data_IF_566315725978
#
_entry.id   IF_566315725978
#
_cell.length_a   1.000
_cell.length_b   1.000
_cell.length_c   1.000
_cell.angle_alpha   90.00
_cell.angle_beta   90.00
_cell.angle_gamma   90.00
#
_symmetry.space_group_name_H-M   'P 1'
#
loop_
_entity.id
_entity.type
_entity.pdbx_description
1 polymer ?
#
# COMPACT_ATOMS: atom_id res chain seq x y z
N UNK A 1 8.54 15.01 -5.44
CA UNK A 1 7.96 13.88 -4.72
C UNK A 1 8.65 12.88 -4.28
N UNK A 2 9.75 13.46 -2.98
CA UNK A 2 10.85 12.68 -2.76
C UNK A 2 10.97 11.98 -1.29
N UNK A 3 9.83 12.62 -0.24
CA UNK A 3 8.85 12.22 0.55
C UNK A 3 8.46 11.01 0.68
N UNK A 4 7.21 10.16 -0.06
CA UNK A 4 7.17 9.34 -0.78
C UNK A 4 7.55 7.94 -1.09
N UNK A 5 8.62 8.35 -1.89
CA UNK A 5 9.56 7.32 -2.27
C UNK A 5 10.74 7.59 -0.90
N UNK A 6 10.68 7.97 0.05
CA UNK A 6 11.75 7.50 0.75
C UNK A 6 11.09 6.66 2.04
N UNK A 7 9.75 7.21 2.30
CA UNK A 7 8.41 6.43 3.07
C UNK A 7 8.49 5.10 2.66
N UNK A 8 8.29 4.19 1.09
CA UNK A 8 8.14 3.24 0.93
C UNK A 8 9.25 2.50 0.55
N UNK A 9 10.39 3.03 0.63
CA UNK A 9 12.13 2.63 1.39
C UNK A 9 12.47 1.78 2.27
N UNK A 10 11.79 2.78 3.45
CA UNK A 10 11.75 2.39 4.71
C UNK A 10 11.35 1.53 5.06
N UNK A 11 10.21 1.27 4.75
CA UNK A 11 8.38 0.05 4.96
C UNK A 11 9.20 -0.89 4.39
N UNK A 12 9.57 -0.86 3.38
CA UNK A 12 9.88 -2.32 2.43
C UNK A 12 11.01 -3.12 2.99
N UNK A 13 12.26 -2.05 3.49
CA UNK A 13 13.38 -2.70 4.11
C UNK A 13 12.78 -3.11 5.28
N UNK A 14 12.19 -2.14 6.48
CA UNK A 14 11.95 -2.90 7.69
C UNK A 14 11.06 -3.78 7.95
N UNK A 15 9.82 -4.31 6.50
CA UNK A 15 9.24 -5.25 6.25
C UNK A 15 9.83 -6.44 6.16
N UNK A 16 10.64 -6.66 5.74
CA UNK A 16 11.81 -7.75 4.97
C UNK A 16 12.84 -8.03 5.66
N UNK A 17 13.04 -7.59 6.86
CA UNK A 17 14.04 -7.65 8.54
C UNK A 17 13.46 -9.06 8.92
N UNK A 18 14.61 -10.00 9.56
CA UNK A 18 14.22 -10.99 10.33
C UNK A 18 14.66 -10.96 11.73
N UNK A 19 13.51 -10.13 12.09
CA UNK A 19 13.83 -9.27 13.42
C UNK A 19 12.36 -9.61 14.24
N UNK A 20 12.07 -9.15 15.31
CA UNK A 20 10.84 -8.93 16.08
C UNK A 20 10.08 -8.14 15.32
N UNK A 21 9.00 -8.25 15.85
CA UNK A 21 7.67 -7.03 15.29
C UNK A 21 7.99 -5.41 15.95
N UNK A 22 8.40 -5.66 16.96
CA UNK A 22 8.62 -4.40 18.38
C UNK A 22 9.69 -3.62 17.58
N UNK A 23 10.78 -4.44 16.97
CA UNK A 23 12.27 -4.12 16.33
C UNK A 23 11.70 -3.27 15.27
N UNK A 24 10.75 -3.88 14.49
CA UNK A 24 10.69 -3.44 13.00
C UNK A 24 10.06 -2.12 13.16
N UNK A 25 8.70 -1.94 14.35
CA UNK A 25 8.49 -0.61 14.18
C UNK A 25 9.13 0.72 15.17
N UNK A 26 9.92 0.16 15.95
CA UNK A 26 10.74 1.08 16.74
C UNK A 26 11.60 1.73 15.58
N UNK A 27 12.26 0.47 14.95
CA UNK A 27 12.89 1.39 14.02
C UNK A 27 12.98 2.32 12.73
N UNK A 28 11.47 1.82 12.12
CA UNK A 28 10.72 2.00 11.02
C UNK A 28 10.43 3.72 11.64
N UNK A 29 10.09 3.91 12.80
CA UNK A 29 9.77 5.22 13.36
C UNK A 29 10.90 6.15 13.11
N UNK A 30 12.24 5.46 13.50
CA UNK A 30 13.68 6.53 13.37
C UNK A 30 14.00 6.53 12.10
N UNK A 31 13.34 5.43 11.12
CA UNK A 31 13.75 6.10 9.78
C UNK A 31 12.80 7.32 9.53
N UNK A 32 11.78 7.14 10.05
CA UNK A 32 10.50 8.00 9.13
C UNK A 32 10.87 9.47 9.94
N UNK A 33 11.30 9.54 11.16
CA UNK A 33 12.07 10.92 11.94
C UNK A 33 12.94 11.53 10.98
N UNK A 34 13.97 10.78 10.62
CA UNK A 34 15.17 11.30 9.27
C UNK A 34 14.84 11.86 8.03
N UNK A 35 13.38 10.97 7.64
CA UNK A 35 13.16 10.89 6.12
C UNK A 35 12.67 12.85 5.52
N UNK A 36 12.56 13.93 6.36
CA UNK A 36 12.42 14.70 6.06
C UNK A 36 14.10 15.96 6.05
N UNK A 37 15.23 15.60 7.19
CA UNK A 37 16.19 15.92 7.05
C UNK A 37 17.02 15.18 5.93
N UNK A 38 17.14 13.78 5.57
CA UNK A 38 17.43 13.30 4.31
C UNK A 38 17.00 13.61 3.08
N UNK A 39 15.97 14.44 3.24
CA UNK A 39 14.78 14.65 1.66
C UNK A 39 15.70 16.16 1.64
N UNK A 40 15.60 16.70 2.42
CA UNK A 40 16.22 18.42 2.55
C UNK A 40 17.57 18.53 2.69
N UNK A 41 17.80 17.88 2.42
CA UNK A 41 19.64 17.92 2.11
C UNK A 41 20.65 17.69 3.47
N UNK A 42 20.05 17.64 4.63
CA UNK A 42 21.02 18.01 6.00
C UNK A 42 21.18 16.20 6.21
N UNK A 43 20.26 15.07 6.30
CA UNK A 43 20.93 13.84 6.20
C UNK A 43 21.83 13.81 7.80
N UNK A 44 21.29 14.53 8.56
CA UNK A 44 21.25 14.47 10.22
C UNK A 44 21.68 12.71 10.66
N UNK A 45 20.53 11.81 10.14
CA UNK A 45 20.57 10.29 11.08
C UNK A 45 21.07 9.67 9.92
N UNK A 46 21.70 9.78 8.65
CA UNK A 46 21.75 8.61 7.52
C UNK A 46 22.74 8.43 7.02
N UNK A 47 23.84 8.77 7.99
CA UNK A 47 25.24 7.77 7.89
C UNK A 47 24.92 6.35 8.77
N UNK A 48 23.68 6.70 9.90
CA UNK A 48 23.56 5.28 11.06
C UNK A 48 22.44 4.21 9.85
N UNK A 49 21.57 4.80 8.86
CA UNK A 49 20.97 4.39 8.26
C UNK A 49 21.63 4.04 6.81
N UNK A 50 22.80 2.99 6.96
CA UNK A 50 23.08 3.09 5.93
C UNK A 50 22.76 1.75 4.55
N UNK A 51 21.59 1.15 4.47
CA UNK A 51 20.69 1.05 3.63
C UNK A 51 19.76 2.25 2.86
N UNK A 52 19.44 2.86 3.42
CA UNK A 52 18.75 4.41 3.03
C UNK A 52 19.88 5.04 1.87
N UNK A 53 20.77 5.69 2.73
CA UNK A 53 21.95 6.71 2.09
C UNK A 53 22.99 6.75 3.15
N UNK A 54 24.34 7.04 2.57
CA UNK A 54 25.77 6.86 2.75
C UNK A 54 25.70 8.00 4.05
N UNK A 55 24.97 8.91 4.11
CA UNK A 55 24.93 10.25 4.83
C UNK A 55 26.21 11.39 4.03
N UNK A 56 26.44 11.18 2.77
CA UNK A 56 27.30 12.06 2.14
C UNK A 56 26.11 12.72 1.65
N UNK A 57 25.85 14.19 1.74
CA UNK A 57 26.00 14.75 0.68
C UNK A 57 26.09 14.55 -1.00
N UNK A 58 25.00 15.16 -1.79
CA UNK A 58 25.45 14.82 -3.27
C UNK A 58 26.05 15.74 -3.85
N UNK A 59 26.88 15.78 -4.64
CA UNK A 59 27.41 16.96 -5.15
C UNK A 59 25.75 18.14 -5.90
N UNK A 60 26.22 18.92 -5.41
CA UNK A 60 25.23 20.18 -6.11
C UNK A 60 23.82 20.12 -5.18
N UNK A 61 23.77 19.23 -3.75
CA UNK A 61 22.88 19.00 -3.27
C UNK A 61 22.80 20.61 -1.96
N UNK A 62 21.71 21.47 -2.10
CA UNK A 62 21.95 22.22 -1.45
C UNK A 62 21.18 21.58 0.03
N UNK A 63 21.09 22.01 1.13
CA UNK A 63 20.93 21.81 2.88
C UNK A 63 19.37 23.16 2.58
N UNK A 64 18.45 22.76 2.26
CA UNK A 64 17.06 23.82 2.68
C UNK A 64 16.81 23.65 3.81
N UNK A 65 17.14 22.86 4.97
CA UNK A 65 16.24 22.70 6.43
C UNK A 65 16.37 24.40 6.87
N UNK A 66 17.26 24.55 7.15
CA UNK A 66 17.47 26.04 7.86
C UNK A 66 16.62 27.08 7.10
N UNK A 67 16.65 27.03 5.77
CA UNK A 67 15.50 27.83 4.73
C UNK A 67 14.26 27.52 5.31
N UNK A 68 13.65 26.32 4.97
CA UNK A 68 12.41 26.14 5.61
C UNK A 68 11.97 25.92 6.91
N UNK A 69 12.84 26.16 7.87
CA UNK A 69 12.58 26.44 9.36
C UNK A 69 12.72 27.94 9.51
N UNK A 70 13.40 28.87 9.10
CA UNK A 70 12.87 30.11 8.65
C UNK A 70 11.63 30.34 8.38
N UNK A 71 11.05 29.87 7.45
CA UNK A 71 9.86 29.95 6.78
C UNK A 71 8.44 29.10 6.95
N UNK A 72 9.18 28.46 8.50
CA UNK A 72 8.08 27.30 9.32
C UNK A 72 7.64 26.85 8.53
N UNK A 73 8.18 26.30 6.84
CA UNK A 73 7.32 25.46 6.16
C UNK A 73 8.13 23.94 7.20
N UNK A 74 9.11 23.66 7.79
CA UNK A 74 9.75 22.13 7.81
C UNK A 74 8.73 21.38 9.17
N UNK A 75 8.19 22.69 9.68
CA UNK A 75 7.29 22.19 11.38
C UNK A 75 6.00 21.79 10.59
N UNK A 76 5.55 22.65 9.22
CA UNK A 76 4.32 21.90 8.53
C UNK A 76 4.82 20.25 7.64
N UNK A 77 5.48 20.19 7.53
CA UNK A 77 6.07 18.75 7.12
C UNK A 77 6.40 17.83 8.09
N UNK A 78 6.75 18.30 9.19
CA UNK A 78 7.30 17.41 10.93
C UNK A 78 5.64 17.07 11.17
N UNK A 79 4.75 18.23 10.57
CA UNK A 79 3.53 17.48 11.42
C UNK A 79 2.57 16.44 10.05
N UNK A 80 2.75 17.00 9.41
CA UNK A 80 2.46 15.91 8.52
C UNK A 80 2.73 14.30 8.47
N UNK A 81 4.14 14.38 8.86
CA UNK A 81 4.90 12.84 8.95
C UNK A 81 4.68 12.69 10.37
N UNK A 82 4.04 13.12 10.99
CA UNK A 82 3.66 12.89 12.31
C UNK A 82 2.44 11.60 12.40
N UNK A 83 1.87 11.98 11.36
CA UNK A 83 0.55 10.87 10.94
C UNK A 83 1.04 9.64 10.52
N UNK A 84 1.72 9.86 9.91
CA UNK A 84 2.62 8.71 8.86
C UNK A 84 3.32 7.84 9.95
N UNK A 85 3.91 8.49 10.88
CA UNK A 85 4.82 7.76 12.07
C UNK A 85 3.93 7.51 12.92
N UNK A 86 2.98 7.89 13.47
CA UNK A 86 1.63 7.45 14.52
C UNK A 86 1.21 5.98 13.95
N UNK A 87 1.34 5.79 12.60
CA UNK A 87 0.67 4.86 11.78
C UNK A 87 1.12 3.48 11.44
N UNK A 88 3.05 3.99 11.95
CA UNK A 88 4.09 2.95 11.41
C UNK A 88 3.87 1.28 11.22
N UNK A 89 3.16 0.85 12.38
CA UNK A 89 2.76 -0.15 12.16
C UNK A 89 1.39 -0.65 11.20
N UNK A 90 0.97 -0.48 10.91
CA UNK A 90 -0.18 -0.62 10.19
C UNK A 90 0.82 -0.13 8.32
N UNK A 91 1.56 0.64 8.63
CA UNK A 91 2.68 0.61 7.15
C UNK A 91 2.79 -0.47 7.25
N UNK A 92 3.96 -1.49 7.90
CA UNK A 92 4.48 -2.28 7.88
C UNK A 92 3.47 -3.70 7.46
N UNK A 93 2.15 -3.85 7.71
CA UNK A 93 1.42 -4.55 7.52
C UNK A 93 0.76 -4.06 6.13
N UNK A 94 1.22 -2.95 5.51
CA UNK A 94 0.56 -2.36 4.02
C UNK A 94 -0.90 -2.66 3.85
N UNK A 95 -1.63 -1.92 5.15
CA UNK A 95 -2.73 -1.86 5.21
C UNK A 95 -3.44 -0.63 4.46
N UNK A 96 -4.67 -0.73 3.86
CA UNK A 96 -5.12 0.30 3.00
C UNK A 96 -6.37 0.77 3.80
N UNK A 97 -6.34 2.01 3.99
CA UNK A 97 -7.72 2.34 4.81
C UNK A 97 -8.95 2.41 3.32
N UNK A 98 -8.48 2.37 2.36
CA UNK A 98 -9.23 2.98 1.05
C UNK A 98 -9.67 1.68 1.08
N UNK A 99 -11.38 1.51 1.69
CA UNK A 99 -11.79 0.03 1.51
C UNK A 99 -12.15 0.35 -0.21
N UNK A 100 -12.49 1.28 -1.04
CA UNK A 100 -12.63 1.11 -2.43
C UNK A 100 -11.55 1.04 -3.51
N UNK A 101 -9.97 1.11 -2.81
CA UNK A 101 -9.09 1.08 -3.66
C UNK A 101 -8.91 -0.84 -3.41
N UNK A 102 -9.33 -1.27 -2.11
CA UNK A 102 -9.31 -2.78 -1.78
C UNK A 102 -10.20 -3.52 -3.06
N UNK A 103 -11.43 -2.47 -2.61
CA UNK A 103 -12.01 -3.12 -3.73
C UNK A 103 -12.45 -3.47 -5.01
N UNK A 104 -11.97 -2.39 -5.66
CA UNK A 104 -11.56 -2.11 -6.64
C UNK A 104 -10.53 -2.74 -7.52
N UNK A 105 -9.22 -2.95 -6.23
CA UNK A 105 -7.90 -3.81 -6.44
C UNK A 105 -8.59 -5.49 -6.49
N UNK A 106 -9.68 -5.95 -6.02
CA UNK A 106 -10.27 -7.31 -6.14
C UNK A 106 -10.61 -7.46 -7.13
N UNK A 107 -12.15 -6.61 -7.53
CA UNK A 107 -12.80 -6.56 -8.69
C UNK A 107 -11.96 -6.69 -9.99
N UNK A 108 -10.46 -5.66 -9.85
CA UNK A 108 -9.57 -5.82 -11.09
C UNK A 108 -8.98 -7.34 -11.57
N UNK A 109 -8.90 -7.51 -10.14
CA UNK A 109 -7.91 -8.88 -10.29
C UNK A 109 -9.37 -10.15 -10.47
N UNK A 110 -10.53 -9.84 -10.20
CA UNK A 110 -11.60 -10.95 -10.73
C UNK A 110 -11.99 -10.67 -12.23
N UNK A 111 -12.05 -9.36 -12.48
CA UNK A 111 -12.88 -9.30 -13.92
C UNK A 111 -11.08 -9.21 -14.75
N UNK A 112 -10.59 -9.26 -14.59
CA UNK A 112 -9.21 -9.91 -15.40
C UNK A 112 -8.87 -8.81 -16.62
N UNK A 113 -9.01 -7.89 -16.63
CA UNK A 113 -8.07 -6.87 -17.55
C UNK A 113 -9.16 -7.67 -19.02
N UNK A 114 -10.14 -7.92 -19.05
CA UNK A 114 -11.28 -7.64 -20.44
C UNK A 114 -11.45 -6.39 -19.93
N UNK A 115 -11.33 -5.68 -21.72
CA UNK A 115 -11.93 -4.36 -21.54
C UNK A 115 -13.37 -4.70 -21.65
N UNK A 116 -14.05 -3.25 -20.75
CA UNK A 116 -15.13 -3.24 -19.77
C UNK A 116 -15.86 -3.30 -21.46
N UNK A 117 -16.77 -3.80 -21.92
CA UNK A 117 -17.94 -4.26 -23.00
C UNK A 117 -19.08 -3.86 -22.58
N UNK A 118 -18.30 -2.19 -23.29
CA UNK A 118 -19.58 -1.04 -23.34
C UNK A 118 -20.90 -0.97 -23.87
N UNK A 119 -21.17 -2.05 -24.86
CA UNK A 119 -22.19 -2.11 -25.80
C UNK A 119 -23.35 -2.87 -24.89
N UNK A 120 -22.91 -3.53 -23.84
CA UNK A 120 -23.86 -4.51 -23.08
C UNK A 120 -23.89 -3.99 -21.93
N UNK A 121 -25.26 -3.49 -21.36
CA UNK A 121 -25.93 -2.64 -20.40
C UNK A 121 -25.95 -4.05 -19.42
N UNK A 122 -25.06 -3.39 -17.98
CA UNK A 122 -25.47 -4.26 -17.12
C UNK A 122 -24.47 -5.14 -16.91
N UNK A 123 -23.35 -5.53 -17.99
CA UNK A 123 -22.20 -6.31 -17.56
C UNK A 123 -20.93 -6.21 -16.45
N UNK A 124 -20.67 -4.82 -16.51
CA UNK A 124 -20.19 -3.97 -15.10
C UNK A 124 -20.75 -4.44 -14.08
N UNK A 125 -22.01 -3.82 -14.01
CA UNK A 125 -22.52 -4.21 -11.99
C UNK A 125 -22.73 -5.86 -11.86
N UNK A 126 -22.71 -6.16 -12.93
CA UNK A 126 -23.02 -7.52 -12.89
C UNK A 126 -21.45 -8.41 -12.39
N UNK A 127 -20.47 -8.18 -12.74
CA UNK A 127 -19.29 -8.45 -12.97
C UNK A 127 -18.10 -8.09 -11.73
N UNK A 128 -18.91 -6.28 -11.08
CA UNK A 128 -18.67 -6.16 -9.64
C UNK A 128 -19.35 -7.15 -8.72
N UNK A 129 -21.00 -7.06 -8.78
CA UNK A 129 -21.57 -7.86 -7.98
C UNK A 129 -21.16 -9.41 -7.68
N UNK A 130 -20.58 -10.10 -9.44
CA UNK A 130 -19.85 -11.79 -8.55
C UNK A 130 -18.72 -11.49 -8.08
N UNK A 131 -17.53 -10.11 -8.29
CA UNK A 131 -16.70 -10.39 -7.82
C UNK A 131 -16.51 -10.65 -6.33
N UNK A 132 -17.42 -9.52 -5.55
CA UNK A 132 -17.76 -9.52 -4.21
C UNK A 132 -18.50 -10.88 -3.03
N UNK A 133 -19.45 -11.23 -4.42
CA UNK A 133 -19.40 -13.00 -3.81
C UNK A 133 -18.65 -14.13 -4.17
N UNK A 134 -17.72 -13.40 -4.73
CA UNK A 134 -16.80 -14.63 -5.18
C UNK A 134 -15.32 -14.65 -3.63
N UNK A 135 -15.16 -12.96 -3.82
CA UNK A 135 -14.17 -12.97 -2.89
C UNK A 135 -14.49 -13.18 -1.21
N UNK A 136 -16.54 -13.59 -0.72
CA UNK A 136 -17.03 -13.62 0.60
C UNK A 136 -17.01 -14.69 0.38
N UNK A 137 -17.65 -15.43 -0.53
CA UNK A 137 -18.19 -17.10 -0.09
C UNK A 137 -16.75 -18.28 -1.15
N UNK A 138 -15.87 -17.88 -1.92
CA UNK A 138 -15.38 -18.51 -2.79
C UNK A 138 -16.22 -19.29 -4.21
N UNK A 139 -17.82 -18.78 -4.06
CA UNK A 139 -18.62 -19.83 -4.39
C UNK A 139 -19.37 -19.18 -5.51
N UNK A 140 -19.00 -18.08 -6.30
CA UNK A 140 -19.85 -17.51 -7.20
C UNK A 140 -21.20 -17.76 -7.95
N UNK A 141 -20.08 -18.77 -8.52
CA UNK A 141 -20.91 -19.44 -9.29
C UNK A 141 -21.61 -20.44 -9.26
N UNK A 142 -21.50 -21.16 -7.89
CA UNK A 142 -22.34 -21.99 -7.05
C UNK A 142 -23.59 -21.04 -6.68
N UNK A 143 -23.59 -20.05 -6.49
CA UNK A 143 -24.19 -19.09 -5.45
C UNK A 143 -25.26 -18.69 -6.29
N UNK A 144 -24.90 -17.91 -8.04
CA UNK A 144 -25.75 -18.05 -9.11
C UNK A 144 -26.40 -19.09 -9.56
N UNK A 145 -26.28 -20.10 -9.51
CA UNK A 145 -26.88 -21.07 -10.00
C UNK A 145 -27.68 -21.73 -8.69
N UNK A 146 -27.75 -21.41 -7.68
CA UNK A 146 -28.57 -21.84 -6.88
C UNK A 146 -30.11 -20.72 -7.16
N UNK A 147 -29.45 -18.94 -6.97
CA UNK A 147 -30.59 -18.15 -7.68
C UNK A 147 -30.78 -18.33 -7.77
N UNK A 148 -30.70 -19.05 -9.31
CA UNK A 148 -31.36 -19.38 -10.42
C UNK A 148 -32.27 -20.42 -10.53
N UNK A 149 -32.45 -21.40 -9.45
CA UNK A 149 -32.92 -22.48 -8.98
C UNK A 149 -32.45 -23.34 -10.02
N UNK A 150 -30.64 -23.85 -10.57
CA UNK A 150 -30.30 -24.43 -11.49
C UNK A 150 -28.88 -25.16 -10.72
N UNK A 151 -29.17 -26.78 -10.36
CA UNK A 151 -28.09 -27.54 -9.86
C UNK A 151 -26.49 -26.88 -10.01
N UNK A 152 -25.50 -26.74 -9.51
CA UNK A 152 -24.48 -26.06 -10.05
C UNK A 152 -23.67 -27.10 -11.23
N UNK A 153 -22.91 -27.31 -11.86
CA UNK A 153 -22.52 -28.22 -12.50
C UNK A 153 -21.14 -28.77 -11.88
N UNK A 154 -20.88 -30.36 -12.00
CA UNK A 154 -19.83 -30.85 -10.91
C UNK A 154 -18.52 -29.83 -11.26
N UNK A 155 -18.13 -29.32 -12.23
CA UNK A 155 -17.20 -28.52 -13.15
C UNK A 155 -17.17 -26.98 -12.32
N UNK A 156 -18.16 -26.79 -11.68
CA UNK A 156 -18.21 -25.53 -11.11
C UNK A 156 -17.39 -25.79 -9.91
N UNK A 157 -18.16 -26.58 -8.93
CA UNK A 157 -17.34 -27.71 -7.91
C UNK A 157 -15.98 -27.33 -7.97
N UNK A 158 -15.24 -27.67 -8.98
CA UNK A 158 -13.78 -27.93 -9.31
C UNK A 158 -13.36 -26.79 -9.57
N UNK A 159 -13.68 -26.02 -9.94
CA UNK A 159 -13.04 -24.77 -9.99
C UNK A 159 -13.48 -23.55 -9.07
N UNK A 160 -14.30 -23.44 -8.13
CA UNK A 160 -14.08 -23.27 -6.79
C UNK A 160 -13.55 -23.83 -5.97
N UNK A 161 -13.35 -24.99 -6.02
CA UNK A 161 -11.98 -25.83 -4.80
C UNK A 161 -10.80 -25.57 -5.10
N UNK A 162 -10.69 -24.97 -6.65
CA UNK A 162 -8.86 -25.32 -6.87
C UNK A 162 -8.83 -23.81 -6.33
N UNK A 163 -9.51 -22.99 -5.28
CA UNK A 163 -8.25 -21.36 -5.18
C UNK A 163 -7.36 -21.24 -4.76
N UNK A 164 -7.08 -20.55 -5.76
CA UNK A 164 -5.82 -19.41 -5.50
C UNK A 164 -5.82 -18.38 -4.49
#
# INVERSE_FOLDING_TARGET
MKIRNAVVKAVTFRRNREVSWQTKISELIKDLNNIPSHVFGEHKDCASLQYFCNGQQKEGEENLVLQLQRAGLLQKVENAMKRIIENADSLLYQFTSNSVESCNGIISKFIGGKRVHYAMKGSYQARVKASVVQFNTSRALTSVCRAMDKKPPTQTEIIENRNI
#
